data_IF_352101081767
#
_entry.id   IF_352101081767
#
_cell.length_a   1.000
_cell.length_b   1.000
_cell.length_c   1.000
_cell.angle_alpha   90.00
_cell.angle_beta   90.00
_cell.angle_gamma   90.00
#
_symmetry.space_group_name_H-M   'P 1'
#
loop_
_entity.id
_entity.type
_entity.pdbx_description
1 polymer ?
#
# COMPACT_ATOMS: atom_id res chain seq x y z
N UNK A 1 -37.49 61.41 64.34
CA UNK A 1 -37.75 62.37 63.61
C UNK A 1 -36.30 62.43 62.97
N UNK A 2 -35.80 62.03 61.30
CA UNK A 2 -36.98 61.68 60.93
C UNK A 2 -36.27 60.59 59.65
N UNK A 3 -37.18 59.51 59.36
CA UNK A 3 -36.95 58.97 58.30
C UNK A 3 -36.78 59.06 56.90
N UNK A 4 -35.54 58.89 56.19
CA UNK A 4 -35.05 58.97 54.52
C UNK A 4 -35.13 58.03 54.46
N UNK A 5 -36.36 57.34 53.49
CA UNK A 5 -36.71 56.83 52.21
C UNK A 5 -35.60 56.14 51.37
N UNK A 6 -35.14 54.84 51.66
CA UNK A 6 -34.29 54.16 50.74
C UNK A 6 -35.20 54.10 49.29
N UNK A 7 -34.98 54.80 48.62
CA UNK A 7 -35.67 53.95 47.02
C UNK A 7 -34.85 52.57 46.65
N UNK A 8 -35.34 51.74 46.79
CA UNK A 8 -35.46 50.44 46.30
C UNK A 8 -36.11 50.97 44.72
N UNK A 9 -35.04 50.88 43.72
CA UNK A 9 -35.49 50.42 42.39
C UNK A 9 -35.50 48.75 42.23
N UNK A 10 -36.95 48.63 42.27
CA UNK A 10 -37.35 47.10 41.34
C UNK A 10 -36.83 47.17 40.08
N UNK A 11 -36.30 46.21 39.84
CA UNK A 11 -35.85 45.76 38.31
C UNK A 11 -37.33 45.63 37.96
N UNK A 12 -37.20 45.73 36.80
CA UNK A 12 -38.06 45.45 35.62
C UNK A 12 -38.10 43.60 36.02
N UNK A 13 -39.44 42.88 35.98
CA UNK A 13 -39.26 41.29 35.53
C UNK A 13 -39.82 41.36 34.43
N UNK A 14 -38.72 41.64 33.94
CA UNK A 14 -38.23 40.90 32.35
C UNK A 14 -38.81 39.54 32.38
N UNK A 15 -40.07 38.48 32.57
CA UNK A 15 -40.28 37.59 31.90
C UNK A 15 -39.85 37.35 30.46
N UNK A 16 -38.83 36.26 30.87
CA UNK A 16 -38.61 35.59 29.03
C UNK A 16 -40.01 34.93 28.74
N UNK A 17 -41.08 35.56 27.93
CA UNK A 17 -42.21 34.59 27.08
C UNK A 17 -41.56 33.76 26.07
N UNK A 18 -41.47 32.68 27.09
CA UNK A 18 -41.23 31.41 25.65
C UNK A 18 -42.56 31.51 24.96
N UNK A 19 -41.95 32.08 23.37
CA UNK A 19 -43.05 31.76 22.30
C UNK A 19 -43.63 30.11 22.48
N UNK A 20 -45.10 30.25 22.64
CA UNK A 20 -45.89 28.95 22.97
C UNK A 20 -45.68 28.03 21.82
N UNK A 21 -45.04 27.09 22.16
CA UNK A 21 -44.60 25.62 21.24
C UNK A 21 -45.81 25.50 20.30
N UNK A 22 -46.03 26.05 19.19
CA UNK A 22 -46.91 26.05 18.49
C UNK A 22 -46.76 24.46 17.51
N UNK A 23 -47.88 23.29 17.98
CA UNK A 23 -47.78 22.18 17.56
C UNK A 23 -47.26 22.07 16.34
N UNK A 24 -45.91 21.60 15.95
CA UNK A 24 -45.67 21.22 14.74
C UNK A 24 -47.03 19.87 14.44
N UNK A 25 -47.44 20.85 13.36
CA UNK A 25 -48.89 19.57 12.89
C UNK A 25 -48.13 18.34 12.07
N UNK A 26 -47.96 17.28 13.26
CA UNK A 26 -47.44 15.89 13.24
C UNK A 26 -48.20 15.50 11.59
N UNK A 27 -47.35 15.48 10.26
CA UNK A 27 -48.23 15.30 8.99
C UNK A 27 -48.00 13.51 9.79
N UNK A 28 -48.78 12.17 9.78
CA UNK A 28 -48.48 11.49 10.39
C UNK A 28 -48.17 10.52 8.42
N UNK A 29 -46.89 10.33 8.13
CA UNK A 29 -46.31 9.57 7.48
C UNK A 29 -47.14 8.41 7.22
N UNK A 30 -48.14 8.04 6.02
CA UNK A 30 -48.81 6.74 5.80
C UNK A 30 -47.31 5.84 5.73
N UNK A 31 -47.78 4.10 6.02
CA UNK A 31 -46.98 2.97 6.82
C UNK A 31 -46.88 2.94 5.16
N UNK A 32 -47.64 2.92 3.82
CA UNK A 32 -47.06 3.09 1.78
C UNK A 32 -46.52 3.73 1.90
N UNK A 33 -45.84 4.77 2.79
CA UNK A 33 -45.03 6.18 2.13
C UNK A 33 -43.92 5.67 2.34
N UNK A 34 -43.47 5.33 3.97
CA UNK A 34 -42.19 4.79 3.96
C UNK A 34 -41.83 3.23 3.82
N UNK A 35 -43.34 2.00 3.39
CA UNK A 35 -42.16 1.23 2.58
C UNK A 35 -41.78 1.09 0.96
N UNK A 36 -42.49 2.30 0.40
CA UNK A 36 -42.28 2.80 -1.27
C UNK A 36 -40.93 3.11 -1.07
N UNK A 37 -40.52 4.24 -0.09
CA UNK A 37 -38.80 4.28 0.18
C UNK A 37 -37.98 3.69 0.64
N UNK A 38 -38.80 3.00 1.15
CA UNK A 38 -37.56 1.42 1.67
C UNK A 38 -37.14 0.42 0.06
N UNK A 39 -38.69 0.60 -0.70
CA UNK A 39 -38.46 -0.28 -1.30
C UNK A 39 -37.20 0.17 -2.77
N UNK A 40 -37.42 1.75 -3.02
CA UNK A 40 -36.74 2.14 -3.67
C UNK A 40 -35.29 2.29 -2.97
N UNK A 41 -35.29 2.59 -2.17
CA UNK A 41 -33.33 2.84 -1.55
C UNK A 41 -32.91 1.51 -1.53
N UNK A 42 -33.85 0.20 -1.73
CA UNK A 42 -33.31 -1.06 -1.46
C UNK A 42 -32.79 -1.51 -2.79
N UNK A 43 -33.65 -1.17 -4.37
CA UNK A 43 -33.16 -1.21 -5.24
C UNK A 43 -32.26 -0.30 -5.89
N UNK A 44 -31.64 0.40 -5.07
CA UNK A 44 -30.85 1.70 -5.64
C UNK A 44 -29.54 0.98 -5.03
N UNK A 45 -29.39 0.41 -3.85
CA UNK A 45 -28.56 -0.28 -3.07
C UNK A 45 -28.22 -1.54 -3.44
N UNK A 46 -28.69 -2.02 -4.24
CA UNK A 46 -28.62 -3.47 -4.74
C UNK A 46 -27.71 -3.60 -6.14
N UNK A 47 -27.84 -2.46 -7.25
CA UNK A 47 -27.51 -2.19 -8.52
C UNK A 47 -26.02 -1.56 -7.91
N UNK A 48 -26.03 -1.06 -6.80
CA UNK A 48 -24.63 -0.54 -6.13
C UNK A 48 -23.37 -1.27 -5.84
N UNK A 49 -23.92 -2.21 -4.75
CA UNK A 49 -23.19 -3.53 -3.67
C UNK A 49 -21.85 -3.76 -5.52
N UNK A 50 -22.38 -4.54 -6.08
CA UNK A 50 -21.49 -5.01 -7.19
C UNK A 50 -20.22 -4.17 -7.64
N UNK A 51 -20.60 -2.99 -7.99
CA UNK A 51 -19.42 -1.97 -8.29
C UNK A 51 -18.78 -1.22 -7.40
N UNK A 52 -19.29 -1.13 -5.94
CA UNK A 52 -18.21 -0.90 -5.12
C UNK A 52 -17.29 -1.79 -4.84
N UNK A 53 -17.47 -3.36 -5.09
CA UNK A 53 -16.22 -4.29 -5.00
C UNK A 53 -15.11 -3.97 -6.27
N UNK A 54 -15.60 -3.74 -7.16
CA UNK A 54 -14.95 -3.19 -8.35
C UNK A 54 -13.95 -2.63 -8.39
N UNK A 55 -14.38 -1.00 -7.95
CA UNK A 55 -13.47 -0.06 -7.67
C UNK A 55 -12.78 -0.44 -6.61
N UNK A 56 -12.86 -1.10 -5.56
CA UNK A 56 -11.85 -1.47 -4.24
C UNK A 56 -10.67 -2.41 -5.19
N UNK A 57 -11.01 -3.07 -5.73
CA UNK A 57 -9.58 -3.93 -6.50
C UNK A 57 -8.74 -2.52 -7.66
N UNK A 58 -9.29 -2.02 -7.80
CA UNK A 58 -8.93 -0.93 -8.76
C UNK A 58 -7.86 -0.23 -7.89
N UNK A 59 -8.73 0.66 -7.17
CA UNK A 59 -7.49 1.19 -5.68
C UNK A 59 -6.98 0.20 -5.13
N UNK A 60 -7.19 -0.49 -4.81
CA UNK A 60 -5.78 -1.42 -4.49
C UNK A 60 -4.77 -1.36 -5.81
N UNK A 61 -5.42 -1.95 -6.50
CA UNK A 61 -3.90 -1.93 -7.80
C UNK A 61 -3.26 -0.60 -8.29
N UNK A 62 -3.84 0.85 -7.84
CA UNK A 62 -3.25 1.83 -8.31
C UNK A 62 -2.33 1.81 -7.16
N UNK A 63 -2.35 1.26 -6.02
CA UNK A 63 -1.33 1.48 -4.67
C UNK A 63 -0.06 0.89 -4.70
N UNK A 64 -0.68 -0.20 -5.18
CA UNK A 64 0.99 -1.13 -5.64
C UNK A 64 1.59 -0.91 -6.52
N UNK A 65 1.10 -0.42 -7.92
CA UNK A 65 1.72 0.07 -9.05
C UNK A 65 2.64 1.28 -8.51
N UNK A 66 1.94 2.21 -7.94
CA UNK A 66 2.57 3.35 -7.25
C UNK A 66 3.28 3.55 -6.10
N UNK A 67 3.60 2.28 -5.36
CA UNK A 67 4.56 1.74 -4.58
C UNK A 67 5.61 0.98 -5.42
N UNK A 68 5.34 0.55 -6.41
CA UNK A 68 6.33 0.18 -7.59
C UNK A 68 7.45 1.14 -8.15
N UNK A 69 6.53 1.90 -8.07
CA UNK A 69 6.85 3.25 -9.04
C UNK A 69 7.85 4.30 -8.07
N UNK A 70 7.30 4.15 -7.17
CA UNK A 70 8.40 5.28 -5.39
C UNK A 70 9.65 3.98 -5.23
N UNK A 71 9.57 3.04 -5.37
CA UNK A 71 10.75 2.23 -5.26
C UNK A 71 11.19 2.38 -6.54
N UNK A 72 11.09 2.11 -7.46
CA UNK A 72 12.18 2.34 -8.81
C UNK A 72 12.28 3.73 -9.21
N UNK A 73 11.79 4.74 -8.69
CA UNK A 73 12.16 6.34 -7.90
C UNK A 73 13.51 5.84 -6.71
N UNK A 74 12.99 6.03 -6.07
CA UNK A 74 14.25 5.49 -5.11
C UNK A 74 15.43 4.53 -5.55
N UNK A 75 15.80 3.94 -6.03
CA UNK A 75 16.34 2.94 -7.24
C UNK A 75 17.02 3.83 -7.85
N UNK A 76 16.40 4.71 -8.70
CA UNK A 76 17.17 5.96 -9.73
C UNK A 76 18.18 7.07 -8.58
N UNK A 77 17.21 6.98 -7.83
CA UNK A 77 17.97 8.02 -6.86
C UNK A 77 19.26 7.28 -6.18
N UNK A 78 19.50 6.10 -6.02
CA UNK A 78 20.59 5.48 -5.16
C UNK A 78 21.42 5.35 -6.50
N UNK A 79 21.71 4.91 -7.52
CA UNK A 79 22.19 5.13 -8.57
C UNK A 79 23.05 6.25 -9.21
N UNK A 80 22.31 7.55 -8.88
CA UNK A 80 22.34 8.80 -9.36
C UNK A 80 23.15 9.24 -7.64
N UNK A 81 23.09 8.89 -6.88
CA UNK A 81 23.63 9.48 -5.39
C UNK A 81 25.40 8.28 -5.30
N UNK A 82 24.98 7.56 -5.70
CA UNK A 82 25.90 5.87 -5.60
C UNK A 82 26.70 5.60 -6.68
N UNK A 83 26.44 5.91 -7.82
CA UNK A 83 27.14 5.94 -9.46
C UNK A 83 27.27 4.47 -9.69
N UNK A 84 25.98 3.24 -8.83
CA UNK A 84 26.13 2.66 -9.12
C UNK A 84 24.81 1.81 -8.64
N UNK A 85 24.22 0.46 -9.39
CA UNK A 85 23.39 0.03 -8.87
C UNK A 85 23.83 -0.40 -7.34
N UNK A 86 22.70 -0.95 -6.61
CA UNK A 86 22.89 -1.79 -5.51
C UNK A 86 23.88 -2.80 -5.46
N UNK A 87 24.91 -3.25 -4.79
CA UNK A 87 24.94 -4.79 -4.38
C UNK A 87 24.43 -6.14 -4.93
N UNK A 88 24.62 -7.05 -5.44
CA UNK A 88 23.80 -8.13 -5.16
C UNK A 88 23.42 -8.41 -4.03
N UNK A 89 22.37 -8.87 -3.34
CA UNK A 89 21.94 -9.12 -2.24
C UNK A 89 22.48 -11.02 -1.73
N UNK A 90 23.15 -10.40 -0.24
CA UNK A 90 23.68 -11.93 0.21
C UNK A 90 22.57 -12.71 0.76
N UNK A 91 22.32 -13.93 0.36
CA UNK A 91 21.64 -14.47 1.30
C UNK A 91 21.73 -14.92 2.40
N UNK A 92 20.59 -14.49 3.84
CA UNK A 92 20.35 -14.39 4.75
C UNK A 92 20.56 -13.26 5.44
N UNK A 93 21.04 -11.98 4.81
CA UNK A 93 21.21 -11.17 5.16
C UNK A 93 20.86 -9.83 5.19
N UNK A 94 20.36 -8.79 5.87
CA UNK A 94 20.01 -7.28 5.60
C UNK A 94 21.01 -7.08 4.28
N UNK A 95 20.39 -7.00 2.96
CA UNK A 95 21.71 -6.83 1.82
C UNK A 95 20.93 -6.65 0.26
N UNK A 96 21.45 -5.83 -0.63
CA UNK A 96 21.34 -5.36 -1.67
C UNK A 96 20.45 -4.55 -1.90
N UNK A 97 19.22 -4.75 -2.81
CA UNK A 97 18.59 -2.99 -3.42
C UNK A 97 17.05 -3.16 -2.24
N UNK A 98 16.97 -4.23 -1.64
CA UNK A 98 15.62 -3.90 -0.47
C UNK A 98 16.63 -3.31 0.56
N UNK A 99 17.63 -3.29 1.33
CA UNK A 99 18.07 -2.76 2.64
C UNK A 99 18.69 -1.13 1.53
N UNK A 100 19.25 -1.10 1.07
CA UNK A 100 20.43 0.06 0.52
C UNK A 100 19.74 1.28 0.07
N UNK A 101 18.29 0.98 -0.48
CA UNK A 101 17.71 2.39 -1.06
C UNK A 101 16.98 2.88 0.16
N UNK A 102 16.59 2.04 1.37
CA UNK A 102 15.73 2.29 2.50
C UNK A 102 15.96 3.98 2.58
N UNK A 103 16.98 4.85 2.67
CA UNK A 103 17.07 6.10 2.90
C UNK A 103 16.38 6.73 1.82
N UNK A 104 16.56 6.63 0.92
CA UNK A 104 15.99 6.78 -0.12
C UNK A 104 14.52 6.77 -0.19
N UNK A 105 13.35 6.34 0.79
CA UNK A 105 12.23 5.80 0.85
C UNK A 105 12.06 6.37 2.44
N UNK A 106 12.86 7.38 2.72
CA UNK A 106 12.58 8.10 4.76
C UNK A 106 12.16 6.84 4.64
N UNK A 107 12.90 5.65 5.24
CA UNK A 107 13.12 4.76 5.63
C UNK A 107 14.46 4.33 6.68
N UNK A 108 15.23 5.71 6.83
CA UNK A 108 16.69 5.61 7.07
C UNK A 108 16.82 4.61 8.92
N UNK A 109 15.28 5.00 9.68
CA UNK A 109 15.57 4.64 11.15
C UNK A 109 15.02 3.00 10.72
N UNK A 110 14.29 2.55 9.39
CA UNK A 110 14.49 1.29 9.39
C UNK A 110 15.98 0.36 9.25
N UNK A 111 16.39 1.25 8.31
CA UNK A 111 18.09 0.78 7.42
C UNK A 111 18.45 0.89 9.13
N UNK A 112 19.14 1.67 9.74
CA UNK A 112 19.62 1.68 11.04
C UNK A 112 19.52 0.41 12.08
N UNK A 113 18.14 0.65 11.87
CA UNK A 113 17.61 -0.91 13.14
C UNK A 113 18.19 -2.39 12.45
N UNK A 114 18.66 -2.01 11.43
CA UNK A 114 19.05 -3.87 10.90
C UNK A 114 20.78 -4.17 10.40
N UNK A 115 21.42 -4.86 11.03
CA UNK A 115 23.13 -4.81 11.12
C UNK A 115 23.11 -6.20 10.15
N UNK A 116 23.85 -5.37 8.91
CA UNK A 116 23.96 -5.74 7.83
C UNK A 116 25.06 -6.85 8.06
N UNK A 117 25.68 -7.09 8.81
CA UNK A 117 26.87 -7.94 9.31
C UNK A 117 26.48 -9.01 10.41
N UNK A 118 25.06 -9.41 10.48
CA UNK A 118 24.45 -10.02 10.92
C UNK A 118 23.33 -11.11 10.39
N UNK A 119 22.80 -12.41 9.66
CA UNK A 119 22.05 -12.90 9.79
C UNK A 119 20.55 -12.23 10.34
N UNK A 120 19.92 -12.28 9.13
CA UNK A 120 17.97 -11.99 9.84
C UNK A 120 17.49 -12.63 10.70
N UNK A 121 18.15 -13.49 11.13
CA UNK A 121 17.48 -14.76 12.50
C UNK A 121 17.82 -14.16 13.53
N UNK A 122 19.14 -13.58 13.31
CA UNK A 122 20.34 -13.22 14.65
C UNK A 122 18.83 -12.28 15.63
N UNK A 123 19.37 -12.36 17.35
CA UNK A 123 18.31 -11.78 18.04
C UNK A 123 18.46 -10.18 17.72
N UNK A 124 19.60 -9.45 17.41
CA UNK A 124 19.71 -8.21 16.77
C UNK A 124 18.91 -7.75 15.52
N UNK A 125 18.53 -8.82 14.74
CA UNK A 125 17.50 -8.01 13.77
C UNK A 125 16.17 -8.86 13.43
N UNK A 126 16.33 -9.44 14.20
CA UNK A 126 15.10 -10.85 14.40
C UNK A 126 13.62 -9.75 14.88
N UNK A 127 13.65 -8.80 15.65
CA UNK A 127 12.86 -7.69 15.73
C UNK A 127 12.31 -6.66 14.30
N UNK A 128 13.77 -6.13 14.14
CA UNK A 128 13.20 -5.44 12.78
C UNK A 128 13.10 -5.84 11.57
N UNK A 129 13.75 -6.91 11.48
CA UNK A 129 12.98 -7.84 10.10
C UNK A 129 11.38 -7.90 10.37
N UNK A 130 10.98 -7.94 11.45
CA UNK A 130 9.49 -8.11 11.20
C UNK A 130 8.87 -7.22 10.49
N UNK A 131 9.39 -5.76 10.91
CA UNK A 131 8.71 -4.84 10.93
C UNK A 131 8.77 -4.41 9.18
N UNK A 132 7.98 -5.03 8.38
CA UNK A 132 8.62 -4.41 6.72
C UNK A 132 7.76 -2.71 6.34
N UNK A 133 8.86 -2.22 5.93
CA UNK A 133 8.75 -0.76 5.07
C UNK A 133 7.01 -0.76 4.26
N UNK A 134 6.30 0.21 4.37
CA UNK A 134 4.64 0.36 3.88
C UNK A 134 4.97 -0.15 1.98
N UNK A 135 5.96 0.72 1.71
CA UNK A 135 6.16 0.84 0.24
C UNK A 135 6.58 -0.90 -0.35
N UNK A 136 7.34 -1.84 0.46
CA UNK A 136 7.52 -3.03 0.16
C UNK A 136 6.32 -3.82 0.01
N UNK A 137 5.13 -3.37 0.76
CA UNK A 137 3.74 -4.27 1.06
C UNK A 137 3.13 -3.17 -0.27
N UNK A 138 2.68 -4.56 -0.88
CA UNK A 138 1.14 -4.97 -2.15
C UNK A 138 0.36 -4.63 -1.30
N UNK A 139 -1.25 -3.71 -1.64
CA UNK A 139 -1.99 -3.64 -0.80
C UNK A 139 -3.05 -4.47 -1.41
N UNK A 140 -2.85 -5.42 -1.94
CA UNK A 140 -3.62 -6.70 -2.49
C UNK A 140 -2.50 -7.79 -1.44
N UNK A 141 -1.60 -7.54 -0.76
CA UNK A 141 -0.49 -8.54 -0.55
C UNK A 141 -1.49 -9.63 0.70
N UNK A 142 -1.80 -10.70 0.79
CA UNK A 142 -2.62 -11.49 1.71
C UNK A 142 -1.52 -11.66 2.93
N UNK A 143 -2.83 -12.18 3.46
CA UNK A 143 -1.61 -12.45 5.23
C UNK A 143 -1.59 -14.11 5.13
N UNK A 144 -1.80 -14.71 4.36
CA UNK A 144 -1.81 -16.05 4.12
C UNK A 144 -0.47 -16.84 3.94
N UNK A 145 0.33 -15.55 2.79
CA UNK A 145 2.05 -15.75 2.78
C UNK A 145 2.95 -16.00 3.68
N UNK A 146 4.03 -17.45 3.70
CA UNK A 146 4.69 -17.20 4.81
C UNK A 146 6.01 -17.45 4.24
N UNK A 147 6.90 -16.40 5.06
CA UNK A 147 8.51 -16.85 4.34
C UNK A 147 9.03 -18.16 4.82
N UNK A 148 10.17 -18.30 4.57
CA UNK A 148 11.17 -19.35 4.92
C UNK A 148 11.60 -19.20 6.06
N UNK A 149 11.33 -18.05 6.71
CA UNK A 149 12.02 -17.39 8.11
C UNK A 149 10.78 -17.28 8.87
N UNK A 150 10.34 -17.89 9.90
CA UNK A 150 9.35 -17.93 10.97
C UNK A 150 9.14 -16.47 11.62
N UNK A 151 7.96 -16.22 11.20
CA UNK A 151 7.75 -14.56 11.41
C UNK A 151 7.57 -13.42 10.69
N UNK A 152 8.49 -13.75 9.44
CA UNK A 152 8.88 -12.38 8.53
C UNK A 152 8.52 -12.81 7.23
N UNK A 153 7.46 -11.95 7.10
CA UNK A 153 6.61 -11.56 5.56
C UNK A 153 7.59 -11.83 4.42
N UNK A 154 7.17 -12.79 3.51
CA UNK A 154 7.89 -12.73 2.32
C UNK A 154 8.39 -11.33 1.44
N UNK A 155 9.00 -11.10 0.69
CA UNK A 155 9.26 -9.89 -0.73
C UNK A 155 7.88 -9.97 -1.10
N UNK A 156 7.08 -8.86 -1.82
CA UNK A 156 5.91 -9.02 -1.88
C UNK A 156 6.54 -8.41 -4.10
N UNK A 157 7.83 -7.75 -3.99
CA UNK A 157 8.65 -7.45 -4.84
C UNK A 157 9.74 -7.64 -5.20
N UNK A 158 10.55 -8.05 -6.35
CA UNK A 158 11.86 -8.34 -6.70
C UNK A 158 12.21 -7.46 -7.73
N UNK A 159 13.81 -7.65 -7.78
CA UNK A 159 14.46 -7.27 -9.10
C UNK A 159 14.46 -8.28 -9.93
N UNK A 160 14.32 -7.61 -11.26
CA UNK A 160 14.99 -8.22 -12.62
C UNK A 160 16.02 -7.54 -13.11
N UNK A 161 17.48 -8.12 -12.91
CA UNK A 161 18.91 -7.46 -13.74
C UNK A 161 18.96 -8.10 -15.04
N UNK A 162 18.45 -6.97 -16.11
CA UNK A 162 19.06 -6.98 -17.26
C UNK A 162 20.14 -6.60 -16.98
N UNK A 163 21.41 -7.45 -18.38
CA UNK A 163 22.84 -7.26 -18.49
C UNK A 163 22.14 -6.56 -20.19
N UNK A 164 23.09 -5.91 -20.71
CA UNK A 164 22.95 -5.43 -22.23
C UNK A 164 22.80 -6.09 -22.86
N UNK A 165 21.85 -6.28 -24.06
CA UNK A 165 21.84 -7.48 -25.07
C UNK A 165 23.84 -7.85 -25.14
N UNK A 166 23.62 -9.13 -25.71
CA UNK A 166 25.02 -9.75 -26.24
C UNK A 166 24.28 -8.85 -28.00
N UNK A 167 26.06 -8.19 -28.52
CA UNK A 167 25.40 -7.06 -29.70
C UNK A 167 25.76 -5.56 -29.88
N UNK A 168 25.33 -5.32 -28.18
CA UNK A 168 25.24 -4.12 -27.89
C UNK A 168 26.83 -3.03 -27.99
N UNK A 169 27.16 -1.83 -28.54
CA UNK A 169 28.57 -1.34 -28.44
C UNK A 169 28.43 -0.26 -27.38
N UNK A 170 27.49 0.10 -26.21
CA UNK A 170 27.31 0.33 -25.89
C UNK A 170 28.21 -0.55 -24.12
N UNK A 171 29.39 0.03 -23.65
CA UNK A 171 29.85 -0.90 -22.70
C UNK A 171 29.23 -1.02 -21.56
N UNK A 172 28.49 -1.77 -21.06
CA UNK A 172 27.69 -1.98 -19.44
C UNK A 172 26.35 -1.14 -19.25
N UNK A 173 25.63 -1.47 -19.66
CA UNK A 173 24.14 -0.41 -19.03
C UNK A 173 23.60 -1.92 -18.37
N UNK A 174 23.88 -1.67 -17.22
CA UNK A 174 22.93 -3.06 -16.19
C UNK A 174 21.67 -2.15 -15.86
N UNK A 175 20.71 -2.69 -16.06
CA UNK A 175 19.45 -2.25 -15.36
C UNK A 175 18.70 -3.01 -14.50
N UNK A 176 18.09 -2.33 -13.32
CA UNK A 176 17.19 -3.49 -12.13
C UNK A 176 15.57 -2.65 -12.43
N UNK A 177 15.15 -3.40 -12.82
CA UNK A 177 13.78 -3.38 -12.60
C UNK A 177 12.79 -3.90 -11.62
N UNK A 178 12.21 -3.25 -10.92
CA UNK A 178 11.67 -4.01 -10.23
C UNK A 178 9.83 -4.92 -10.34
N UNK A 179 9.98 -5.92 -10.41
CA UNK A 179 8.44 -6.44 -10.71
C UNK A 179 7.80 -6.94 -9.41
N UNK A 180 6.49 -7.43 -9.44
CA UNK A 180 5.46 -8.35 -8.54
C UNK A 180 6.18 -10.25 -8.10
N UNK A 181 6.79 -9.99 -7.19
CA UNK A 181 6.80 -11.28 -6.94
C UNK A 181 6.14 -12.66 -7.16
N UNK A 182 6.19 -13.67 -7.53
CA UNK A 182 5.27 -14.74 -7.83
C UNK A 182 4.84 -15.49 -6.50
N UNK A 183 4.26 -16.21 -6.99
CA UNK A 183 3.23 -17.06 -5.36
C UNK A 183 4.12 -17.68 -4.91
N UNK A 184 5.01 -18.19 -5.76
CA UNK A 184 6.34 -19.54 -5.13
C UNK A 184 7.32 -19.22 -3.99
N UNK A 185 7.09 -17.42 -4.34
CA UNK A 185 8.46 -16.72 -3.53
C UNK A 185 8.48 -17.01 -1.66
N UNK A 186 9.10 -17.99 -1.39
CA UNK A 186 8.95 -17.29 -0.33
C UNK A 186 10.20 -16.87 0.38
N UNK A 187 11.26 -15.83 -0.35
CA UNK A 187 12.37 -15.17 0.24
C UNK A 187 11.70 -14.01 1.45
N UNK A 188 12.63 -13.90 2.27
CA UNK A 188 11.54 -12.71 3.50
C UNK A 188 12.54 -11.39 2.51
N UNK A 189 11.77 -10.62 3.22
CA UNK A 189 11.13 -9.12 2.71
C UNK A 189 12.95 -8.35 2.98
N UNK A 190 14.10 -8.26 3.82
CA UNK A 190 15.41 -7.78 3.77
C UNK A 190 15.94 -8.42 3.00
N UNK A 191 16.06 -9.58 2.34
CA UNK A 191 16.85 -10.21 1.72
C UNK A 191 15.92 -10.43 0.06
N UNK A 192 15.39 -9.80 0.00
CA UNK A 192 14.82 -9.98 -1.92
C UNK A 192 15.64 -10.25 -3.16
N UNK A 193 15.09 -11.50 -3.57
CA UNK A 193 15.76 -12.26 -4.83
C UNK A 193 15.81 -10.59 -5.44
N UNK A 194 17.12 -11.35 -6.44
CA UNK A 194 17.40 -10.81 -7.70
C UNK A 194 17.31 -12.18 -8.84
N UNK A 195 16.86 -11.80 -10.21
CA UNK A 195 16.91 -12.63 -11.11
C UNK A 195 17.47 -12.18 -12.42
N UNK A 196 17.91 -13.11 -12.83
CA UNK A 196 18.01 -12.20 -14.32
C UNK A 196 17.03 -12.31 -15.68
N UNK A 197 17.01 -11.50 -16.15
CA UNK A 197 16.08 -10.92 -17.61
C UNK A 197 15.55 -12.15 -18.04
N UNK A 198 16.59 -12.64 -18.61
CA UNK A 198 16.97 -14.65 -19.51
C UNK A 198 15.37 -15.38 -18.27
N UNK A 199 15.93 -15.42 -17.05
CA UNK A 199 15.24 -16.17 -16.50
C UNK A 199 14.04 -15.72 -16.36
N UNK A 200 13.88 -14.17 -15.74
CA UNK A 200 12.60 -13.56 -15.84
C UNK A 200 11.38 -13.97 -17.00
N UNK A 201 12.47 -14.01 -18.06
CA UNK A 201 11.01 -14.06 -19.34
C UNK A 201 11.08 -15.52 -19.53
N UNK A 202 11.87 -16.62 -19.37
CA UNK A 202 11.85 -17.97 -19.10
C UNK A 202 10.65 -18.41 -18.34
N UNK A 203 10.77 -17.88 -16.93
CA UNK A 203 9.74 -18.12 -15.98
C UNK A 203 8.19 -17.53 -16.55
N UNK A 204 8.29 -16.48 -17.69
CA UNK A 204 6.80 -16.10 -17.58
C UNK A 204 6.13 -16.91 -18.97
N UNK A 205 7.52 -17.09 -20.03
CA UNK A 205 6.81 -17.79 -21.41
C UNK A 205 6.51 -19.39 -20.79
N UNK A 206 6.78 -20.04 -19.95
CA UNK A 206 6.17 -21.11 -19.24
C UNK A 206 5.11 -20.90 -18.46
N UNK A 207 4.44 -20.18 -17.99
CA UNK A 207 3.01 -19.64 -17.61
C UNK A 207 3.51 -20.21 -15.56
N UNK A 208 5.03 -20.30 -15.58
CA UNK A 208 5.35 -20.63 -14.01
C UNK A 208 5.10 -19.37 -13.10
N UNK A 209 5.40 -17.86 -13.75
CA UNK A 209 5.07 -16.58 -13.17
C UNK A 209 3.73 -16.07 -12.75
N UNK A 210 3.28 -17.06 -12.13
CA UNK A 210 2.07 -16.60 -11.47
C UNK A 210 2.06 -15.64 -10.13
N UNK A 211 1.50 -14.46 -10.26
CA UNK A 211 1.42 -13.56 -9.42
C UNK A 211 0.49 -13.99 -8.35
N UNK A 212 0.72 -13.90 -7.15
CA UNK A 212 -0.35 -14.21 -6.13
C UNK A 212 -1.78 -13.51 -6.20
N UNK A 213 -2.07 -12.28 -6.26
CA UNK A 213 -3.12 -11.75 -6.27
C UNK A 213 -4.01 -11.93 -7.74
N UNK A 214 -5.42 -11.27 -7.79
CA UNK A 214 -6.68 -11.97 -8.88
C UNK A 214 -6.47 -10.93 -9.89
N UNK A 215 -5.87 -9.81 -9.89
CA UNK A 215 -5.42 -8.56 -11.12
C UNK A 215 -4.16 -9.89 -11.88
N UNK A 216 -3.80 -10.57 -12.08
CA UNK A 216 -2.94 -11.54 -12.84
C UNK A 216 -3.84 -12.43 -13.89
N UNK A 217 -5.13 -12.76 -13.05
CA UNK A 217 -5.48 -13.82 -13.83
C UNK A 217 -7.11 -13.28 -14.75
N UNK A 218 -6.66 -13.25 -15.95
CA UNK A 218 -7.55 -13.04 -16.91
C UNK A 218 -8.03 -11.62 -17.32
N UNK A 219 -7.49 -10.96 -17.32
CA UNK A 219 -8.07 -9.11 -17.85
C UNK A 219 -7.78 -8.34 -19.03
N UNK A 220 -6.63 -9.11 -19.65
CA UNK A 220 -5.85 -8.64 -20.31
C UNK A 220 -4.75 -7.34 -20.16
N UNK A 221 -4.63 -7.71 -18.31
CA UNK A 221 -3.87 -6.01 -17.80
C UNK A 221 -2.67 -6.69 -17.26
N UNK A 222 -2.06 -7.97 -17.90
CA UNK A 222 -0.77 -8.69 -16.34
C UNK A 222 0.36 -7.52 -17.51
N UNK A 223 -0.15 -6.86 -19.21
CA UNK A 223 0.90 -6.21 -19.64
C UNK A 223 0.87 -4.40 -18.40
N UNK A 224 0.14 -4.10 -17.81
CA UNK A 224 0.46 -2.88 -17.19
C UNK A 224 1.04 -3.13 -15.80
N UNK A 225 0.50 -4.45 -15.01
CA UNK A 225 1.44 -4.55 -13.72
C UNK A 225 3.11 -4.64 -13.89
N UNK A 226 3.28 -5.09 -15.12
CA UNK A 226 5.10 -5.37 -15.10
C UNK A 226 5.58 -4.46 -15.82
N UNK A 227 4.47 -3.33 -16.84
CA UNK A 227 4.81 -2.06 -17.53
C UNK A 227 6.22 -2.14 -18.00
N UNK A 228 6.48 -3.22 -18.99
CA UNK A 228 7.51 -3.49 -19.78
C UNK A 228 7.20 -2.60 -21.42
N UNK A 229 7.12 -1.10 -20.46
CA UNK A 229 7.53 -0.45 -22.13
C UNK A 229 8.75 -0.83 -22.91
N UNK A 230 8.86 -1.65 -23.82
CA UNK A 230 9.41 -2.08 -24.64
C UNK A 230 9.62 -0.85 -25.52
N UNK A 231 10.70 0.45 -25.38
CA UNK A 231 11.22 1.53 -26.08
C UNK A 231 12.26 1.69 -25.65
#
# INVERSE_FOLDING_TARGET
MNASTRRSRSLPEDGIVFPANRPLHRRGVSLVELLVCLAIIGLMISMLMPAIHAVRMSSQRTVCVNHKSQINLALRMYADANKALPPPPRPGYPSGWTWEILPFMEEGAMQSSLVSGQPITAAGNASAARSRPPLYRCAFASSWRSSDVAGILPADFLAVVSESKPGSRKRTDISLSIVHSPETNTLPWPVAAEISWEEYGRLRSQDAWKVWHPASSGTGLSGLIDGDGAD
#
